data_IF_903511686842
#
_entry.id   IF_903511686842
#
_cell.length_a   1.000
_cell.length_b   1.000
_cell.length_c   1.000
_cell.angle_alpha   90.00
_cell.angle_beta   90.00
_cell.angle_gamma   90.00
#
_symmetry.space_group_name_H-M   'P 1'
#
loop_
_entity.id
_entity.type
_entity.pdbx_description
1 polymer ?
#
# COMPACT_ATOMS: atom_id res chain seq x y z
N UNK A 1 18.64 11.81 11.51
CA UNK A 1 17.91 11.50 10.74
C UNK A 1 16.35 11.28 11.06
N UNK A 2 15.24 12.21 10.78
CA UNK A 2 13.70 11.65 11.22
C UNK A 2 13.49 11.19 10.00
N UNK A 3 12.87 9.77 10.25
CA UNK A 3 11.55 9.12 9.62
C UNK A 3 10.78 10.04 9.14
N UNK A 4 10.18 9.97 8.28
CA UNK A 4 8.94 10.57 7.73
C UNK A 4 8.27 9.90 6.49
N UNK A 5 7.14 9.05 7.11
CA UNK A 5 5.82 8.59 6.66
C UNK A 5 5.30 9.09 5.84
N UNK A 6 5.21 8.90 4.02
CA UNK A 6 4.32 9.93 3.60
C UNK A 6 3.01 9.07 3.35
N UNK A 7 2.23 9.71 3.28
CA UNK A 7 0.37 9.39 2.98
C UNK A 7 0.42 10.03 1.74
N UNK A 8 0.34 9.22 0.27
CA UNK A 8 -0.15 9.83 -1.12
C UNK A 8 -2.45 9.28 -0.93
N UNK A 9 -2.42 10.07 -2.11
CA UNK A 9 -3.60 10.04 -2.56
C UNK A 9 -3.76 8.99 -3.17
N UNK A 10 -4.04 7.88 -3.22
CA UNK A 10 -4.67 6.71 -3.98
C UNK A 10 -4.93 7.44 -5.35
N UNK A 11 -5.67 8.29 -5.71
CA UNK A 11 -6.20 9.02 -6.97
C UNK A 11 -5.15 9.59 -7.75
N UNK A 12 -3.91 9.55 -7.38
CA UNK A 12 -2.48 10.04 -7.86
C UNK A 12 -2.86 11.47 -7.81
N UNK A 13 -3.49 12.62 -7.17
CA UNK A 13 -3.96 13.74 -7.26
C UNK A 13 -2.64 14.91 -7.78
N UNK A 14 -1.64 14.64 -7.02
CA UNK A 14 -0.35 15.21 -6.48
C UNK A 14 -0.14 15.60 -4.99
N UNK A 15 -1.69 15.13 -4.29
CA UNK A 15 -1.79 15.41 -2.86
C UNK A 15 -0.56 14.54 -2.23
N UNK A 16 0.21 14.60 -1.03
CA UNK A 16 0.64 13.86 0.22
C UNK A 16 0.38 14.60 1.29
N UNK A 17 0.66 13.82 2.45
CA UNK A 17 0.82 14.14 3.50
C UNK A 17 2.21 13.62 4.60
N UNK A 18 2.88 14.58 4.72
CA UNK A 18 4.21 14.18 5.22
C UNK A 18 4.33 13.90 7.24
N UNK A 19 4.00 12.95 7.83
CA UNK A 19 4.51 12.97 9.44
C UNK A 19 5.63 11.90 9.51
N UNK A 20 6.22 12.50 11.22
CA UNK A 20 6.98 12.02 11.29
C UNK A 20 6.86 10.44 11.62
N UNK A 21 7.67 9.62 11.35
CA UNK A 21 7.90 7.76 11.98
C UNK A 21 7.74 7.94 13.44
N UNK A 22 8.19 8.93 14.21
CA UNK A 22 8.87 8.74 15.36
C UNK A 22 7.59 9.76 16.31
N UNK A 23 6.84 9.11 16.78
CA UNK A 23 5.75 10.31 17.91
C UNK A 23 6.71 11.34 18.57
N UNK A 24 6.43 12.94 18.52
CA UNK A 24 7.12 13.43 19.55
C UNK A 24 6.48 13.49 21.31
N UNK A 25 8.04 13.24 21.93
CA UNK A 25 7.22 12.36 23.44
C UNK A 25 8.11 13.69 24.00
N UNK A 26 8.33 14.59 23.67
CA UNK A 26 8.96 15.91 24.47
C UNK A 26 7.40 16.49 25.51
N UNK A 27 7.98 16.65 26.56
CA UNK A 27 6.44 16.79 27.91
C UNK A 27 6.22 15.62 28.43
N UNK A 28 6.66 14.27 28.33
CA UNK A 28 5.71 13.38 28.61
C UNK A 28 6.56 12.75 29.75
N UNK A 29 6.23 12.98 31.67
CA UNK A 29 6.77 12.74 32.63
C UNK A 29 5.52 12.04 33.40
N UNK A 30 5.95 11.25 34.12
CA UNK A 30 4.94 10.32 35.27
C UNK A 30 4.20 9.37 35.28
N UNK A 31 4.00 8.87 33.71
CA UNK A 31 3.25 7.27 33.47
C UNK A 31 4.37 6.57 32.77
N UNK A 32 4.14 4.89 33.12
CA UNK A 32 4.63 4.17 32.47
C UNK A 32 5.14 4.54 31.00
N UNK A 33 6.44 4.58 30.29
CA UNK A 33 6.42 4.84 29.25
C UNK A 33 6.18 4.69 27.93
N UNK A 34 5.39 3.31 28.27
CA UNK A 34 4.75 2.08 26.97
C UNK A 34 3.07 3.07 27.01
N UNK A 35 2.47 3.62 28.24
CA UNK A 35 1.03 3.88 28.17
C UNK A 35 1.33 4.96 27.36
N UNK A 36 2.17 6.00 27.64
CA UNK A 36 2.68 7.70 27.22
C UNK A 36 2.88 7.14 25.35
N UNK A 37 3.69 6.67 24.89
CA UNK A 37 4.16 6.54 23.83
C UNK A 37 2.62 5.74 22.66
N UNK A 38 1.80 4.46 23.71
CA UNK A 38 0.50 4.33 22.73
C UNK A 38 -0.20 5.35 22.48
N UNK A 39 -0.69 6.49 24.22
CA UNK A 39 -1.38 7.49 23.83
C UNK A 39 -1.07 8.52 22.70
N UNK A 40 0.42 9.07 22.78
CA UNK A 40 0.84 9.93 21.78
C UNK A 40 0.74 9.15 20.36
N UNK A 41 1.31 8.24 20.39
CA UNK A 41 0.91 7.59 19.16
C UNK A 41 -0.92 7.22 18.33
N UNK A 42 -1.14 6.92 19.29
CA UNK A 42 -3.30 7.13 19.14
C UNK A 42 -3.22 8.47 18.50
N UNK A 43 -3.18 9.52 19.25
CA UNK A 43 -3.70 10.83 19.10
C UNK A 43 -3.13 11.18 17.71
N UNK A 44 -1.98 11.09 17.56
CA UNK A 44 -0.95 10.95 16.25
C UNK A 44 -1.49 10.70 14.94
N UNK A 45 -1.73 9.52 15.27
CA UNK A 45 -2.64 8.87 14.25
C UNK A 45 -3.97 9.22 13.94
N UNK A 46 -5.11 9.77 15.06
CA UNK A 46 -6.20 10.41 14.80
C UNK A 46 -6.18 11.61 13.76
N UNK A 47 -5.06 12.50 14.03
CA UNK A 47 -4.67 13.46 13.53
C UNK A 47 -4.48 13.22 11.97
N UNK A 48 -3.72 12.24 11.90
CA UNK A 48 -2.79 11.96 10.18
C UNK A 48 -4.88 11.78 9.03
N UNK A 49 -5.13 10.53 10.21
CA UNK A 49 -6.91 9.65 9.93
C UNK A 49 -7.52 11.37 9.56
N UNK A 50 -7.97 12.12 10.60
CA UNK A 50 -8.48 12.83 10.32
C UNK A 50 -8.24 14.00 8.79
N UNK A 51 -6.74 14.67 8.70
CA UNK A 51 -6.52 14.92 7.62
C UNK A 51 -6.54 14.11 6.44
N UNK A 52 -6.34 12.68 6.56
CA UNK A 52 -6.16 11.97 5.24
C UNK A 52 -8.07 11.85 4.75
N UNK A 53 -9.31 11.82 5.64
CA UNK A 53 -10.26 11.98 5.93
C UNK A 53 -11.07 13.42 5.39
N UNK A 54 -10.42 14.36 5.47
CA UNK A 54 -10.71 15.44 5.12
C UNK A 54 -10.34 15.70 3.35
N UNK A 55 -9.35 15.32 2.79
CA UNK A 55 -8.35 15.40 1.75
C UNK A 55 -9.34 14.25 0.91
N UNK A 56 -10.08 12.97 1.54
CA UNK A 56 -10.49 12.37 0.57
C UNK A 56 -11.99 12.66 0.10
N UNK A 57 -12.35 13.52 1.40
CA UNK A 57 -14.11 14.10 0.67
C UNK A 57 -14.13 15.24 -0.36
N UNK A 58 -12.70 15.85 -0.89
CA UNK A 58 -12.82 16.76 -1.77
C UNK A 58 -12.61 15.93 -3.18
N UNK A 59 -12.72 14.87 -2.82
CA UNK A 59 -12.79 13.65 -4.22
C UNK A 59 -14.22 12.87 -4.55
N UNK A 60 -15.18 13.21 -5.88
CA UNK A 60 -16.26 12.40 -6.04
C UNK A 60 -16.31 11.24 -6.37
N UNK A 61 -17.60 10.38 -5.11
CA UNK A 61 -17.75 9.01 -5.29
C UNK A 61 -17.87 8.46 -6.79
N UNK A 62 -17.51 9.29 -7.68
CA UNK A 62 -17.43 8.55 -9.19
C UNK A 62 -15.29 8.26 -9.64
N UNK A 63 -14.84 9.08 -9.28
CA UNK A 63 -13.09 9.25 -9.08
C UNK A 63 -12.97 7.91 -8.43
N UNK A 64 -13.59 7.86 -7.20
CA UNK A 64 -12.57 6.41 -6.58
C UNK A 64 -13.11 5.39 -7.36
N UNK A 65 -14.19 4.86 -7.72
CA UNK A 65 -15.48 4.04 -8.57
C UNK A 65 -14.56 3.65 -9.33
N UNK A 66 -13.96 4.76 -10.36
CA UNK A 66 -13.58 4.70 -11.64
C UNK A 66 -11.91 4.26 -11.70
N UNK A 67 -11.28 4.62 -10.74
CA UNK A 67 -9.77 4.70 -10.33
C UNK A 67 -9.77 2.73 -9.70
N UNK A 68 -10.76 2.71 -8.77
CA UNK A 68 -11.09 1.01 -8.43
C UNK A 68 -11.25 0.11 -9.48
N UNK A 69 -11.75 0.49 -10.46
CA UNK A 69 -12.14 -0.49 -11.82
C UNK A 69 -10.78 -0.75 -12.61
N UNK A 70 -10.16 0.48 -12.46
CA UNK A 70 -8.81 0.60 -13.35
C UNK A 70 -7.63 -0.38 -12.78
N UNK A 71 -7.83 -0.44 -11.69
CA UNK A 71 -6.82 -0.97 -10.64
C UNK A 71 -7.50 -2.79 -10.89
N UNK A 72 -8.60 -2.88 -10.76
CA UNK A 72 -9.06 -4.27 -11.06
C UNK A 72 -8.67 -5.01 -12.17
N UNK A 73 -8.92 -3.92 -13.23
CA UNK A 73 -8.41 -4.12 -14.25
C UNK A 73 -7.23 -4.43 -14.58
N UNK A 74 -6.30 -3.70 -14.33
CA UNK A 74 -5.01 -3.95 -14.33
C UNK A 74 -4.53 -5.37 -13.51
N UNK A 75 -4.47 -5.39 -12.72
CA UNK A 75 -4.69 -6.69 -11.54
C UNK A 75 -5.02 -7.88 -12.29
N UNK A 76 -6.25 -7.98 -13.10
CA UNK A 76 -6.75 -8.74 -13.67
C UNK A 76 -6.12 -9.38 -15.13
N UNK A 77 -5.60 -8.29 -15.75
CA UNK A 77 -4.54 -8.47 -16.82
C UNK A 77 -3.15 -9.15 -16.06
N UNK A 78 -3.01 -8.79 -15.37
CA UNK A 78 -1.71 -9.19 -14.51
C UNK A 78 -1.62 -10.55 -14.22
N UNK A 79 -2.59 -10.42 -13.87
CA UNK A 79 -3.05 -12.74 -13.62
C UNK A 79 -3.31 -13.45 -14.36
N UNK A 80 -3.65 -12.75 -15.97
CA UNK A 80 -3.63 -13.22 -17.22
C UNK A 80 -2.46 -13.54 -17.44
N UNK A 81 -1.62 -13.00 -17.68
CA UNK A 81 -0.28 -12.93 -18.04
C UNK A 81 0.59 -13.62 -17.75
N UNK A 82 0.52 -13.91 -15.93
CA UNK A 82 1.49 -14.68 -15.20
C UNK A 82 0.30 -15.95 -15.36
N UNK A 83 -0.81 -16.59 -15.45
CA UNK A 83 -1.00 -18.14 -16.15
C UNK A 83 -0.64 -18.18 -17.70
N UNK A 84 -0.83 -17.25 -18.60
CA UNK A 84 0.46 -17.46 -19.94
C UNK A 84 1.63 -17.78 -19.46
N UNK A 85 2.67 -16.88 -18.67
CA UNK A 85 3.61 -17.07 -18.25
C UNK A 85 4.02 -18.81 -18.07
N UNK A 86 3.47 -19.26 -16.90
CA UNK A 86 3.20 -20.25 -16.37
C UNK A 86 2.82 -21.59 -16.99
N UNK A 87 2.25 -21.34 -18.11
CA UNK A 87 1.74 -22.23 -19.26
C UNK A 87 2.73 -22.49 -20.22
N UNK A 88 3.27 -21.62 -20.57
CA UNK A 88 4.46 -21.71 -21.08
C UNK A 88 5.53 -22.35 -20.80
N UNK A 89 5.87 -21.94 -19.42
CA UNK A 89 6.56 -22.52 -18.83
C UNK A 89 6.59 -24.03 -18.66
N UNK A 90 5.68 -24.45 -18.24
CA UNK A 90 5.31 -25.68 -18.07
C UNK A 90 5.73 -26.71 -19.44
N UNK A 91 4.81 -25.99 -20.64
CA UNK A 91 5.00 -26.66 -22.22
C UNK A 91 7.01 -26.92 -22.46
N UNK A 92 7.62 -25.65 -21.99
CA UNK A 92 9.00 -26.03 -22.24
C UNK A 92 9.36 -27.11 -21.92
N UNK A 93 9.15 -27.00 -19.62
CA UNK A 93 9.92 -28.09 -19.12
C UNK A 93 9.17 -29.45 -19.51
N UNK A 94 8.26 -30.18 -20.39
CA UNK A 94 7.83 -31.31 -20.25
C UNK A 94 8.67 -31.73 -22.02
N UNK A 95 8.51 -30.24 -22.50
CA UNK A 95 9.82 -30.65 -24.17
C UNK A 95 11.13 -30.94 -23.53
N UNK A 96 11.36 -30.76 -22.55
CA UNK A 96 13.01 -30.93 -22.31
C UNK A 96 13.16 -32.11 -21.64
N UNK A 97 11.97 -32.91 -20.73
CA UNK A 97 11.50 -33.98 -20.50
C UNK A 97 11.48 -34.96 -21.02
N UNK A 98 11.00 -34.82 -22.34
CA UNK A 98 10.41 -35.91 -22.87
C UNK A 98 11.49 -36.04 -24.53
N UNK A 99 12.48 -34.20 -24.85
CA UNK A 99 13.91 -35.40 -25.26
C UNK A 99 14.75 -35.43 -24.64
N UNK A 100 14.73 -35.40 -23.47
CA UNK A 100 15.89 -36.02 -22.51
C UNK A 100 15.48 -37.53 -22.20
N UNK A 101 14.24 -37.89 -22.02
CA UNK A 101 13.97 -39.57 -21.97
C UNK A 101 14.29 -40.38 -23.54
N UNK A 102 14.10 -39.44 -24.90
CA UNK A 102 14.74 -39.73 -25.79
C UNK A 102 16.26 -40.30 -26.31
N UNK A 103 16.69 -40.23 -25.61
CA UNK A 103 17.92 -40.17 -25.78
C UNK A 103 18.75 -41.30 -24.73
#
# INVERSE_FOLDING_TARGET
MNQTTRYECPLDCGWHHDRPTLPDMTGVSGATAEEVAFAVLKRDLQEAEAVLQEHFEQHPLTEWVLALVAARQERDTAVAELRTDREQAQIVRDWMQTAAASR
#
